data_IF_066043604206
#
_entry.id   IF_066043604206
#
_cell.length_a   1.000
_cell.length_b   1.000
_cell.length_c   1.000
_cell.angle_alpha   90.00
_cell.angle_beta   90.00
_cell.angle_gamma   90.00
#
_symmetry.space_group_name_H-M   'P 1'
#
loop_
_entity.id
_entity.type
_entity.pdbx_description
1 polymer ?
#
# COMPACT_ATOMS: atom_id res chain seq x y z
N UNK A 1 9.50 31.25 -8.04
CA UNK A 1 10.35 31.22 -6.44
C UNK A 1 9.87 30.07 -5.73
N UNK A 2 8.31 29.98 -5.92
CA UNK A 2 7.57 28.59 -5.35
C UNK A 2 7.98 26.96 -5.58
N UNK A 3 8.22 27.02 -6.96
CA UNK A 3 7.96 25.51 -7.02
C UNK A 3 9.48 24.64 -6.80
N UNK A 4 10.52 25.06 -7.02
CA UNK A 4 12.27 25.17 -6.05
C UNK A 4 11.86 24.30 -5.16
N UNK A 5 11.03 25.30 -3.79
CA UNK A 5 11.28 25.47 -2.28
C UNK A 5 10.04 23.95 -2.53
N UNK A 6 9.09 24.14 -3.06
CA UNK A 6 8.48 22.73 -2.75
C UNK A 6 9.04 21.54 -3.46
N UNK A 7 9.76 21.02 -3.88
CA UNK A 7 10.73 20.46 -4.98
C UNK A 7 11.76 19.97 -3.78
N UNK A 8 12.15 21.02 -2.72
CA UNK A 8 13.41 20.51 -2.03
C UNK A 8 12.30 19.60 -0.57
N UNK A 9 11.57 20.41 -0.20
CA UNK A 9 10.81 19.86 0.75
C UNK A 9 9.92 18.65 0.27
N UNK A 10 9.36 18.29 -0.94
CA UNK A 10 9.47 17.31 -0.90
C UNK A 10 10.35 16.20 -0.57
N UNK A 11 11.47 16.05 -1.10
CA UNK A 11 12.67 15.28 -0.98
C UNK A 11 13.33 15.24 0.33
N UNK A 12 13.08 16.44 1.31
CA UNK A 12 13.87 16.05 2.84
C UNK A 12 12.82 14.78 3.57
N UNK A 13 14.30 14.59 4.34
CA UNK A 13 13.94 13.34 5.30
C UNK A 13 12.71 14.59 6.12
N UNK A 14 12.15 13.42 6.75
CA UNK A 14 10.57 13.70 7.40
C UNK A 14 10.94 12.78 8.78
N UNK A 15 10.33 12.94 9.64
CA UNK A 15 10.16 12.33 11.00
C UNK A 15 8.54 11.87 11.57
N UNK A 16 8.28 10.64 12.02
CA UNK A 16 6.69 10.56 13.05
C UNK A 16 7.39 9.53 13.80
N UNK A 17 6.68 10.01 15.05
CA UNK A 17 7.00 8.87 16.23
C UNK A 17 8.63 8.72 16.28
N UNK A 18 9.57 8.98 16.03
CA UNK A 18 11.01 8.64 15.98
C UNK A 18 11.47 8.09 14.68
N UNK A 19 10.73 7.59 14.08
CA UNK A 19 10.83 7.48 12.83
C UNK A 19 11.21 8.47 11.50
N UNK A 20 12.55 7.83 10.88
CA UNK A 20 13.24 9.09 10.11
C UNK A 20 12.25 8.15 8.52
N UNK A 21 11.82 9.14 7.34
CA UNK A 21 11.64 8.54 6.27
C UNK A 21 11.52 10.04 5.00
N UNK A 22 11.57 9.17 3.70
CA UNK A 22 11.21 10.35 2.77
C UNK A 22 10.17 9.93 1.89
N UNK A 23 9.85 10.69 0.89
CA UNK A 23 8.58 10.80 0.11
C UNK A 23 7.30 12.20 0.64
N UNK A 24 5.94 11.28 0.47
CA UNK A 24 5.56 12.03 0.98
C UNK A 24 4.85 11.83 2.22
N UNK A 25 4.68 12.71 2.79
CA UNK A 25 4.18 13.33 4.15
C UNK A 25 3.16 12.41 5.04
N UNK A 26 3.13 12.15 5.89
CA UNK A 26 1.96 11.66 6.64
C UNK A 26 0.83 12.50 6.56
N UNK A 27 -0.39 11.70 6.36
CA UNK A 27 -1.94 12.35 6.38
C UNK A 27 -1.67 13.24 5.15
N UNK A 28 -0.79 12.96 3.77
CA UNK A 28 -1.28 13.41 2.35
C UNK A 28 -1.66 12.22 2.00
N UNK A 29 -2.61 12.67 0.64
CA UNK A 29 -3.14 11.87 0.01
C UNK A 29 -2.95 12.06 -1.57
N UNK A 30 -3.00 10.35 -2.23
CA UNK A 30 -2.69 10.54 -3.74
C UNK A 30 -4.17 10.11 -4.25
N UNK A 31 -4.73 10.19 -5.32
CA UNK A 31 -5.58 9.38 -6.10
C UNK A 31 -5.00 9.25 -7.67
N UNK A 32 -5.01 8.16 -7.70
CA UNK A 32 -4.66 7.21 -8.85
C UNK A 32 -5.96 6.65 -9.58
N UNK A 33 -6.03 6.85 -11.32
CA UNK A 33 -6.44 6.46 -11.99
C UNK A 33 -6.39 4.97 -12.22
N UNK A 34 -6.66 3.78 -12.28
CA UNK A 34 -6.74 2.57 -12.52
C UNK A 34 -7.33 2.17 -14.10
N UNK A 35 -6.64 2.08 -14.88
CA UNK A 35 -7.29 2.29 -16.53
C UNK A 35 -7.00 1.03 -17.05
N UNK A 36 -8.46 0.27 -17.23
CA UNK A 36 -8.09 -1.16 -17.91
C UNK A 36 -7.60 -1.94 -17.24
N UNK A 37 -8.10 -1.95 -15.67
CA UNK A 37 -7.82 -2.74 -14.92
C UNK A 37 -8.31 -4.48 -14.67
N UNK A 38 -7.32 -5.22 -15.24
CA UNK A 38 -7.94 -6.42 -15.36
C UNK A 38 -7.56 -7.57 -13.96
N UNK A 39 -8.82 -7.84 -13.53
CA UNK A 39 -9.05 -9.01 -12.59
C UNK A 39 -9.35 -10.12 -12.46
N UNK A 40 -8.31 -10.93 -12.33
CA UNK A 40 -8.46 -12.61 -12.86
C UNK A 40 -8.45 -13.35 -12.04
N UNK A 41 -9.47 -14.21 -11.40
CA UNK A 41 -9.25 -15.26 -10.42
C UNK A 41 -9.56 -16.63 -10.60
N UNK A 42 -9.20 -17.39 -9.52
CA UNK A 42 -9.00 -18.67 -9.83
C UNK A 42 -9.60 -19.58 -8.12
N UNK A 43 -11.01 -20.35 -8.40
CA UNK A 43 -11.38 -20.48 -7.15
C UNK A 43 -10.01 -22.01 -6.92
N UNK A 44 -9.46 -21.94 -5.87
CA UNK A 44 -8.77 -23.01 -5.19
C UNK A 44 -8.92 -24.34 -4.15
N UNK A 45 -9.80 -23.34 -3.11
CA UNK A 45 -10.77 -24.35 -2.41
C UNK A 45 -11.83 -23.78 -2.39
N UNK A 46 -12.97 -24.16 -1.45
CA UNK A 46 -14.35 -23.71 -1.13
C UNK A 46 -14.57 -22.11 -0.69
N UNK A 47 -13.54 -21.78 -0.02
CA UNK A 47 -13.12 -20.17 1.05
C UNK A 47 -12.11 -19.74 0.31
N UNK A 48 -11.41 -20.15 -0.90
CA UNK A 48 -9.76 -19.49 -1.14
C UNK A 48 -9.98 -19.39 -2.51
N UNK A 49 -9.34 -18.28 -3.22
CA UNK A 49 -9.34 -17.82 -4.55
C UNK A 49 -7.83 -17.51 -4.72
N UNK A 50 -7.45 -17.68 -5.73
CA UNK A 50 -6.05 -17.17 -6.11
C UNK A 50 -6.31 -16.10 -7.36
N UNK A 51 -5.99 -15.16 -6.82
CA UNK A 51 -5.98 -13.58 -7.76
C UNK A 51 -4.74 -12.57 -7.97
N UNK A 52 -5.06 -12.32 -9.35
CA UNK A 52 -4.15 -11.65 -9.89
C UNK A 52 -4.93 -10.02 -10.52
N UNK A 53 -4.18 -8.71 -10.16
CA UNK A 53 -4.64 -7.75 -10.71
C UNK A 53 -4.11 -7.26 -11.80
N UNK A 54 -3.54 -6.70 -12.91
CA UNK A 54 -3.01 -5.88 -13.56
C UNK A 54 -3.15 -4.81 -14.37
N UNK A 55 -2.65 -3.80 -14.40
CA UNK A 55 -3.23 -2.23 -14.74
C UNK A 55 -2.28 -1.40 -14.69
N UNK A 56 -2.22 -0.36 -15.59
CA UNK A 56 -1.77 0.84 -15.82
C UNK A 56 -2.19 1.86 -14.59
N UNK A 57 -1.40 2.49 -14.36
CA UNK A 57 -1.83 3.64 -12.65
C UNK A 57 -1.14 4.36 -13.67
N UNK A 58 -2.10 6.28 -13.31
CA UNK A 58 -1.76 7.05 -13.87
C UNK A 58 -2.32 8.19 -12.45
N UNK A 59 -1.70 9.23 -12.11
CA UNK A 59 -1.66 10.05 -11.39
C UNK A 59 -3.37 10.96 -11.67
N UNK A 60 -4.01 11.40 -10.75
CA UNK A 60 -5.35 12.27 -11.28
C UNK A 60 -4.54 13.70 -11.57
N UNK A 61 -3.73 13.73 -10.81
CA UNK A 61 -3.21 15.55 -11.00
C UNK A 61 -1.52 15.40 -11.22
N UNK A 62 -1.30 15.79 -12.25
CA UNK A 62 0.34 16.36 -12.25
C UNK A 62 1.05 16.37 -10.99
N UNK A 63 2.59 15.62 -10.71
CA UNK A 63 2.88 16.01 -9.80
C UNK A 63 3.99 17.31 -10.16
N UNK A 64 4.66 18.11 -8.89
CA UNK A 64 5.18 18.68 -9.36
C UNK A 64 6.40 18.93 -10.42
N UNK A 65 7.22 19.36 -11.25
CA UNK A 65 8.37 18.91 -12.24
C UNK A 65 9.85 18.62 -11.12
N UNK A 66 10.25 17.69 -11.70
CA UNK A 66 11.47 17.27 -10.90
C UNK A 66 11.24 16.80 -9.84
N UNK A 67 9.92 16.18 -9.51
CA UNK A 67 9.56 15.43 -7.83
C UNK A 67 9.16 13.95 -8.52
N UNK A 68 9.26 13.20 -7.60
CA UNK A 68 8.42 11.83 -7.69
C UNK A 68 9.93 10.85 -7.96
N UNK A 69 9.75 9.32 -8.10
CA UNK A 69 10.78 8.29 -8.37
C UNK A 69 11.59 8.60 -9.64
N UNK A 70 13.02 8.06 -9.73
CA UNK A 70 13.36 7.90 -11.21
C UNK A 70 12.44 7.13 -12.03
N UNK A 71 12.48 7.39 -13.75
CA UNK A 71 11.87 6.14 -14.45
C UNK A 71 12.62 5.05 -13.66
N UNK A 72 11.90 3.64 -13.77
CA UNK A 72 11.90 2.32 -13.67
C UNK A 72 12.44 1.96 -12.40
N UNK A 73 12.31 2.82 -11.54
CA UNK A 73 12.31 2.67 -10.16
C UNK A 73 10.73 1.49 -10.31
N UNK A 74 11.41 0.49 -9.21
CA UNK A 74 10.20 -0.14 -8.38
C UNK A 74 10.05 -0.26 -7.35
N UNK A 75 8.77 -0.33 -6.81
CA UNK A 75 8.62 -0.56 -5.30
C UNK A 75 7.65 -1.73 -5.09
N UNK A 76 7.86 -2.47 -3.85
CA UNK A 76 6.89 -3.61 -3.20
C UNK A 76 6.17 -3.08 -2.17
N UNK A 77 5.08 -3.52 -2.31
CA UNK A 77 4.30 -2.77 -1.25
C UNK A 77 3.17 -4.49 -0.96
N UNK A 78 2.91 -4.73 0.07
CA UNK A 78 2.24 -5.33 0.65
C UNK A 78 0.94 -4.82 0.99
N UNK A 79 0.10 -5.96 0.50
CA UNK A 79 -1.72 -4.74 1.09
C UNK A 79 -2.60 -6.08 1.79
N UNK A 80 -2.93 -5.51 2.65
CA UNK A 80 -4.24 -6.01 3.36
C UNK A 80 -5.39 -5.80 3.13
N UNK A 81 -6.30 -6.51 2.84
CA UNK A 81 -7.60 -5.35 2.33
C UNK A 81 -9.01 -6.39 2.47
N UNK A 82 -10.47 -5.72 2.86
CA UNK A 82 -11.33 -6.48 2.76
C UNK A 82 -11.88 -6.50 1.33
N UNK A 83 -12.30 -7.16 0.71
CA UNK A 83 -13.02 -6.59 -0.62
C UNK A 83 -14.34 -6.64 -0.17
N UNK A 84 -15.33 -6.30 -0.71
CA UNK A 84 -16.88 -6.42 -0.81
C UNK A 84 -17.31 -6.47 -2.42
N UNK A 85 -18.10 -6.99 -2.48
CA UNK A 85 -18.71 -7.17 -4.16
C UNK A 85 -19.97 -6.80 -4.00
N UNK A 86 -20.35 -6.16 -5.10
CA UNK A 86 -22.35 -6.27 -4.50
C UNK A 86 -22.69 -6.39 -6.30
N UNK A 87 -23.56 -7.15 -6.67
CA UNK A 87 -23.94 -7.56 -7.78
C UNK A 87 -24.70 -6.13 -8.07
N UNK A 88 -24.84 -5.21 -9.31
CA UNK A 88 -25.61 -4.58 -9.90
C UNK A 88 -26.68 -5.01 -10.37
N UNK A 89 -26.17 -5.92 -11.51
CA UNK A 89 -27.83 -6.74 -12.10
C UNK A 89 -26.79 -7.90 -12.45
N UNK A 90 -27.39 -8.70 -13.99
CA UNK A 90 -26.90 -9.63 -13.86
C UNK A 90 -25.02 -10.02 -14.49
N UNK A 91 -24.59 -8.75 -15.39
CA UNK A 91 -23.17 -8.89 -15.83
C UNK A 91 -22.29 -7.92 -14.56
N UNK A 92 -22.83 -7.11 -14.11
CA UNK A 92 -22.17 -5.84 -13.22
C UNK A 92 -21.89 -6.19 -11.40
N UNK A 93 -21.01 -5.77 -11.48
CA UNK A 93 -21.07 -5.79 -9.81
C UNK A 93 -19.62 -4.65 -9.40
N UNK A 94 -20.16 -4.15 -8.04
CA UNK A 94 -19.53 -3.04 -7.57
C UNK A 94 -18.59 -4.00 -6.93
N UNK A 95 -17.02 -3.23 -7.29
CA UNK A 95 -15.88 -4.32 -6.14
C UNK A 95 -15.11 -2.89 -5.23
N UNK A 96 -15.13 -3.06 -4.18
CA UNK A 96 -14.84 -2.10 -2.84
C UNK A 96 -13.41 -2.79 -2.04
N UNK A 97 -12.88 -1.93 -2.40
CA UNK A 97 -11.31 -2.84 -1.36
C UNK A 97 -11.23 -1.19 -0.58
N UNK A 98 -10.83 -2.05 1.20
CA UNK A 98 -10.70 -0.92 1.87
C UNK A 98 -9.68 -1.80 2.67
N UNK A 99 -8.32 -1.24 3.27
CA UNK A 99 -7.73 -2.28 3.72
C UNK A 99 -6.13 -0.87 4.23
N UNK A 100 -5.23 -1.51 4.40
CA UNK A 100 -4.02 -0.45 4.45
C UNK A 100 -2.76 -1.37 3.53
N UNK A 101 -1.38 -0.44 3.31
CA UNK A 101 -0.61 -0.78 1.97
C UNK A 101 0.59 -0.35 3.10
N UNK A 102 1.39 -1.20 3.22
CA UNK A 102 2.41 -0.81 4.02
C UNK A 102 3.89 -1.85 2.53
N UNK A 103 4.72 -0.76 2.94
CA UNK A 103 5.81 -0.04 2.58
C UNK A 103 6.60 -1.36 2.58
N UNK A 104 7.10 -2.42 1.61
CA UNK A 104 8.21 -3.69 1.88
C UNK A 104 9.74 -3.26 1.05
N UNK A 105 9.63 -2.37 0.27
CA UNK A 105 10.57 -2.17 -0.37
C UNK A 105 10.95 -1.40 -1.53
N UNK A 106 11.70 -0.77 -1.95
CA UNK A 106 11.70 -0.47 -3.25
C UNK A 106 13.33 -0.89 -3.87
N UNK A 107 13.43 -0.83 -5.29
CA UNK A 107 14.59 -1.06 -5.89
C UNK A 107 14.90 0.18 -7.30
N UNK A 108 16.09 0.90 -6.95
CA UNK A 108 16.24 1.90 -8.02
C UNK A 108 16.28 1.41 -8.81
N UNK A 109 16.68 2.18 -10.53
CA UNK A 109 17.31 1.60 -11.66
C UNK A 109 18.51 0.40 -11.37
N UNK A 110 19.17 0.88 -11.45
CA UNK A 110 20.28 0.63 -11.26
C UNK A 110 21.19 -0.53 -9.80
N UNK A 111 19.80 -0.84 -9.24
CA UNK A 111 20.23 -1.67 -8.15
C UNK A 111 20.30 -3.22 -8.29
N UNK A 112 20.66 -4.28 -8.03
CA UNK A 112 21.13 -5.35 -7.82
C UNK A 112 19.68 -5.75 -7.32
N UNK A 113 19.97 -5.78 -6.31
CA UNK A 113 18.86 -5.94 -5.16
C UNK A 113 17.50 -5.29 -4.92
N UNK A 114 16.47 -5.59 -3.47
CA UNK A 114 15.79 -4.87 -3.21
C UNK A 114 16.58 -3.40 -2.05
N UNK A 115 15.61 -3.01 -1.45
CA UNK A 115 16.15 -2.16 -0.15
C UNK A 115 16.36 -2.75 1.04
N UNK A 116 15.43 -3.84 1.03
CA UNK A 116 15.53 -4.60 2.47
C UNK A 116 16.99 -5.74 2.59
N UNK A 117 17.04 -5.81 1.39
CA UNK A 117 18.12 -7.15 1.12
C UNK A 117 19.66 -6.23 1.29
N UNK A 118 19.58 -4.94 1.41
CA UNK A 118 21.24 -4.31 2.04
C UNK A 118 20.67 -4.48 3.69
N UNK A 119 19.99 -4.20 4.28
CA UNK A 119 19.39 -4.68 5.63
C UNK A 119 19.38 -5.79 6.46
N UNK A 120 19.71 -6.91 5.31
CA UNK A 120 19.99 -8.59 5.96
C UNK A 120 18.11 -8.93 6.18
N UNK A 121 17.54 -8.29 5.88
CA UNK A 121 16.16 -8.48 6.12
C UNK A 121 15.73 -9.24 4.95
N UNK A 122 14.29 -10.28 5.27
CA UNK A 122 14.53 -10.93 3.96
C UNK A 122 12.65 -9.85 3.67
N UNK A 123 12.05 -10.68 2.62
CA UNK A 123 10.59 -10.65 2.23
C UNK A 123 9.46 -10.60 3.75
N UNK A 124 9.78 -11.97 3.77
CA UNK A 124 8.85 -12.88 4.92
C UNK A 124 8.85 -12.27 6.53
N UNK A 125 10.24 -11.97 6.79
CA UNK A 125 10.53 -11.55 8.01
C UNK A 125 9.38 -10.04 7.67
N UNK A 126 9.31 -8.71 7.19
CA UNK A 126 8.69 -7.90 6.71
C UNK A 126 6.88 -8.21 7.19
N UNK A 127 6.54 -9.21 6.10
CA UNK A 127 5.44 -10.09 6.27
C UNK A 127 5.19 -10.18 7.60
N UNK A 128 5.66 -11.11 8.76
CA UNK A 128 5.97 -12.15 9.80
C UNK A 128 4.92 -10.67 10.32
N UNK A 129 6.09 -9.49 10.88
CA UNK A 129 6.21 -8.61 11.37
C UNK A 129 5.12 -7.60 11.57
N UNK A 130 4.67 -7.35 10.07
CA UNK A 130 3.55 -6.49 9.55
C UNK A 130 1.92 -7.17 10.25
N UNK A 131 2.50 -8.71 10.05
CA UNK A 131 0.68 -9.71 10.06
C UNK A 131 0.78 -9.23 11.53
N UNK A 132 1.90 -10.07 12.74
CA UNK A 132 1.62 -9.84 14.05
C UNK A 132 1.19 -8.56 15.05
N UNK A 133 1.22 -7.52 13.93
CA UNK A 133 1.17 -6.07 14.72
C UNK A 133 -0.40 -5.81 14.26
N UNK A 134 -0.75 -6.64 13.13
CA UNK A 134 -2.19 -6.50 13.19
C UNK A 134 -3.07 -7.43 13.79
N UNK A 135 -2.43 -9.04 13.91
CA UNK A 135 -3.18 -9.67 14.75
C UNK A 135 -3.44 -8.85 16.39
N UNK A 136 -1.81 -8.69 16.73
CA UNK A 136 -2.24 -8.11 18.13
C UNK A 136 -3.63 -6.83 18.27
N UNK A 137 -3.23 -5.96 17.28
CA UNK A 137 -4.56 -4.82 17.13
C UNK A 137 -5.91 -5.49 16.99
N UNK A 138 -5.99 -6.70 16.70
CA UNK A 138 -7.69 -7.64 16.45
C UNK A 138 -8.00 -7.75 17.74
N UNK A 139 -6.78 -8.33 18.01
CA UNK A 139 -7.33 -8.85 19.52
C UNK A 139 -7.69 -8.03 20.62
N UNK A 140 -6.36 -6.77 20.59
CA UNK A 140 -7.60 -5.65 21.29
C UNK A 140 -8.95 -4.93 20.96
N UNK A 141 -8.91 -4.90 19.81
CA UNK A 141 -9.83 -4.17 19.11
C UNK A 141 -11.40 -5.17 19.66
N UNK A 142 -10.94 -6.73 19.61
CA UNK A 142 -11.71 -8.09 19.74
C UNK A 142 -12.04 -7.21 21.85
N UNK A 143 -11.65 -7.55 22.51
CA UNK A 143 -11.61 -7.39 23.79
C UNK A 143 -11.74 -6.37 24.12
N UNK A 144 -12.09 -4.90 23.64
CA UNK A 144 -12.26 -3.95 23.83
C UNK A 144 -13.92 -3.79 23.41
N UNK A 145 -13.92 -4.62 22.20
CA UNK A 145 -15.84 -4.85 21.99
C UNK A 145 -16.71 -5.73 23.15
N UNK A 146 -16.17 -6.58 23.63
CA UNK A 146 -16.58 -7.90 24.48
C UNK A 146 -16.73 -6.72 25.84
N UNK A 147 -15.87 -5.79 25.95
CA UNK A 147 -15.39 -5.32 27.41
C UNK A 147 -16.89 -4.34 27.30
N UNK A 148 -17.30 -3.48 26.31
CA UNK A 148 -18.22 -2.74 25.83
C UNK A 148 -19.55 -3.26 25.96
N UNK A 149 -19.93 -4.73 25.38
CA UNK A 149 -21.14 -5.16 25.37
C UNK A 149 -21.38 -5.42 26.73
N UNK A 150 -20.77 -5.22 28.03
CA UNK A 150 -21.35 -5.51 29.51
C UNK A 150 -21.60 -4.57 30.14
N UNK A 151 -21.65 -3.09 29.59
CA UNK A 151 -22.13 -2.01 29.74
C UNK A 151 -23.57 -1.51 29.00
#
# INVERSE_FOLDING_TARGET
MVMEEKRKYYNTIKEYKGQKYTGMRVGGKHSWNYNHGLWNEMKIAPNKWKFEFVCNKARTHEAPPGTGSYIDSKYHWYIIADQKATKLDANNYKTVMTGSKFKIGHKMPNWKKWSYNYKNETYEDKIITILEGIIEKLKEKKKSKELLSYF
#
